data_IF_148719083917
#
_entry.id   IF_148719083917
#
_cell.length_a   1.000
_cell.length_b   1.000
_cell.length_c   1.000
_cell.angle_alpha   90.00
_cell.angle_beta   90.00
_cell.angle_gamma   90.00
#
_symmetry.space_group_name_H-M   'P 1'
#
loop_
_entity.id
_entity.type
_entity.pdbx_description
1 polymer ?
#
# COMPACT_ATOMS: atom_id res chain seq x y z
N UNK A 1 -15.41 -19.83 11.56
CA UNK A 1 -14.83 -18.35 11.42
C UNK A 1 -13.21 -18.50 11.28
N UNK A 2 -13.15 -18.03 10.04
CA UNK A 2 -11.90 -17.75 10.21
C UNK A 2 -10.97 -16.47 10.84
N UNK A 3 -10.62 -16.03 11.84
CA UNK A 3 -9.72 -15.27 12.73
C UNK A 3 -8.71 -14.89 11.35
N UNK A 4 -8.31 -13.77 11.46
CA UNK A 4 -7.44 -13.24 10.41
C UNK A 4 -6.41 -12.99 11.48
N UNK A 5 -5.85 -14.65 11.77
CA UNK A 5 -4.56 -14.68 12.51
C UNK A 5 -3.08 -13.71 12.49
N UNK A 6 -2.82 -12.41 12.59
CA UNK A 6 -1.46 -11.96 12.45
C UNK A 6 -0.52 -11.77 11.91
N UNK A 7 0.42 -10.58 11.39
CA UNK A 7 -0.13 -9.13 12.27
C UNK A 7 -0.09 -7.95 11.11
N UNK A 8 -0.86 -7.27 11.03
CA UNK A 8 -1.32 -5.68 9.87
C UNK A 8 -0.05 -5.09 10.80
N UNK A 9 1.08 -4.94 11.00
CA UNK A 9 2.42 -4.12 11.09
C UNK A 9 3.56 -5.81 11.12
N UNK A 10 4.13 -6.15 10.29
CA UNK A 10 4.90 -7.43 10.23
C UNK A 10 6.08 -6.14 10.80
N UNK A 11 7.05 -7.14 11.63
CA UNK A 11 8.11 -6.81 12.06
C UNK A 11 9.28 -7.44 11.05
N UNK A 12 10.48 -6.65 10.47
CA UNK A 12 11.55 -6.69 9.33
C UNK A 12 11.45 -7.97 10.28
N UNK A 13 11.95 -8.84 9.34
CA UNK A 13 12.30 -10.31 10.08
C UNK A 13 14.06 -10.40 9.64
N UNK A 14 14.57 -11.07 10.20
CA UNK A 14 16.37 -10.95 10.61
C UNK A 14 16.50 -12.29 9.48
N UNK A 15 15.76 -13.43 9.20
CA UNK A 15 15.92 -14.34 8.87
C UNK A 15 14.97 -14.94 7.87
N UNK A 16 15.14 -15.61 6.55
CA UNK A 16 14.23 -15.92 5.29
C UNK A 16 14.29 -17.47 5.82
N UNK A 17 12.93 -18.28 6.00
CA UNK A 17 12.55 -19.35 6.31
C UNK A 17 12.03 -19.77 5.02
N UNK A 18 12.49 -21.06 5.01
CA UNK A 18 12.11 -22.46 3.92
C UNK A 18 10.81 -21.92 3.65
N UNK A 19 9.55 -21.47 4.44
CA UNK A 19 8.33 -20.98 4.33
C UNK A 19 8.25 -19.80 3.24
N UNK A 20 9.27 -19.51 2.39
CA UNK A 20 9.16 -18.38 1.96
C UNK A 20 9.37 -18.18 0.11
N UNK A 21 9.71 -19.62 0.15
CA UNK A 21 9.99 -19.70 -1.12
C UNK A 21 8.90 -19.49 -2.36
N UNK A 22 8.27 -20.87 -2.43
CA UNK A 22 6.28 -21.09 -2.42
C UNK A 22 5.77 -19.61 -2.69
N UNK A 23 6.07 -18.85 -1.44
CA UNK A 23 5.23 -17.56 -1.17
C UNK A 23 6.02 -16.37 -2.38
N UNK A 24 7.27 -16.16 -1.89
CA UNK A 24 8.13 -15.43 -2.92
C UNK A 24 7.14 -15.91 -5.11
N UNK A 25 7.33 -16.97 -4.43
CA UNK A 25 6.90 -17.49 -6.86
C UNK A 25 5.86 -17.12 -6.79
N UNK A 26 4.67 -17.47 -5.69
CA UNK A 26 3.54 -17.37 -6.12
C UNK A 26 2.74 -15.45 -5.90
N UNK A 27 3.72 -14.76 -5.36
CA UNK A 27 3.53 -13.41 -5.44
C UNK A 27 4.22 -12.67 -6.50
N UNK A 28 5.37 -13.25 -6.93
CA UNK A 28 6.40 -12.98 -8.32
C UNK A 28 5.39 -13.20 -9.63
N UNK A 29 4.82 -14.49 -10.17
CA UNK A 29 3.76 -14.66 -10.52
C UNK A 29 2.37 -13.86 -10.84
N UNK A 30 2.07 -13.45 -9.44
CA UNK A 30 1.32 -12.39 -9.73
C UNK A 30 2.12 -11.12 -9.76
N UNK A 31 3.12 -10.80 -10.30
CA UNK A 31 3.56 -9.34 -10.65
C UNK A 31 4.25 -8.79 -9.74
N UNK A 32 4.15 -9.12 -8.12
CA UNK A 32 4.77 -8.45 -7.21
C UNK A 32 6.42 -8.41 -6.86
N UNK A 33 6.86 -7.48 -6.29
CA UNK A 33 8.09 -7.66 -5.97
C UNK A 33 8.65 -7.97 -4.69
N UNK A 34 8.88 -9.23 -3.93
CA UNK A 34 9.01 -9.28 -2.69
C UNK A 34 11.08 -8.70 -2.13
N UNK A 35 11.37 -8.85 -1.18
CA UNK A 35 12.51 -8.27 -0.81
C UNK A 35 12.50 -9.79 0.36
N UNK A 36 13.00 -10.64 -0.07
CA UNK A 36 13.53 -11.96 0.69
C UNK A 36 13.92 -11.73 1.86
N UNK A 37 14.81 -10.36 2.21
CA UNK A 37 15.26 -10.24 3.62
C UNK A 37 14.68 -9.40 4.61
N UNK A 38 13.94 -8.94 4.17
CA UNK A 38 13.06 -7.87 5.07
C UNK A 38 11.72 -7.95 4.86
N UNK A 39 11.15 -9.11 4.20
CA UNK A 39 9.41 -9.58 3.99
C UNK A 39 8.73 -8.52 3.14
N UNK A 40 9.68 -7.43 2.87
CA UNK A 40 9.03 -5.96 2.18
C UNK A 40 8.42 -6.50 0.59
N UNK A 41 6.90 -6.32 0.47
CA UNK A 41 6.51 -6.79 -0.78
C UNK A 41 6.24 -4.95 -1.08
N UNK A 42 6.33 -5.18 -2.60
CA UNK A 42 6.59 -3.70 -3.01
C UNK A 42 5.37 -3.87 -4.40
N UNK A 43 4.43 -2.72 -4.43
CA UNK A 43 3.36 -2.86 -5.66
C UNK A 43 4.22 -1.27 -6.40
N UNK A 44 3.54 -1.56 -7.29
CA UNK A 44 3.37 -0.49 -8.35
C UNK A 44 2.55 0.64 -8.52
N UNK A 45 1.55 1.73 -8.26
CA UNK A 45 0.25 1.83 -8.61
C UNK A 45 0.53 2.74 -9.66
N UNK A 46 -0.18 2.40 -11.31
CA UNK A 46 0.33 3.56 -11.85
C UNK A 46 -1.23 4.28 -12.10
N UNK A 47 -1.04 5.98 -11.57
CA UNK A 47 -2.41 6.82 -11.41
C UNK A 47 -2.32 7.62 -12.54
N UNK A 48 -3.38 8.44 -12.31
CA UNK A 48 -4.10 9.11 -13.21
C UNK A 48 -2.94 10.34 -13.60
N UNK A 49 -2.64 10.73 -14.90
CA UNK A 49 -1.69 11.63 -15.47
C UNK A 49 -2.05 13.00 -14.88
N UNK A 50 -3.32 13.31 -14.37
CA UNK A 50 -3.43 14.74 -13.87
C UNK A 50 -3.46 14.85 -12.36
N UNK A 51 -3.10 13.61 -11.67
CA UNK A 51 -2.67 13.95 -10.62
C UNK A 51 -1.68 14.90 -10.05
N UNK A 52 -1.45 15.49 -8.96
CA UNK A 52 -0.69 16.17 -8.48
C UNK A 52 -0.05 15.58 -7.97
N UNK A 53 1.75 15.28 -8.18
CA UNK A 53 2.93 14.85 -7.94
C UNK A 53 3.14 15.43 -6.25
N UNK A 54 2.80 16.69 -6.46
CA UNK A 54 3.45 17.21 -5.27
C UNK A 54 2.64 17.42 -3.97
N UNK A 55 1.20 17.16 -4.42
CA UNK A 55 0.23 17.32 -3.60
C UNK A 55 -0.17 15.67 -2.85
N UNK A 56 0.86 15.34 -1.65
CA UNK A 56 0.33 14.03 -1.06
C UNK A 56 -1.22 13.43 -0.99
N UNK A 57 -1.99 14.06 -0.42
CA UNK A 57 -3.50 13.67 -0.22
C UNK A 57 -4.02 13.64 -1.60
N UNK A 58 -3.88 13.79 -2.77
CA UNK A 58 -3.89 13.86 -4.05
C UNK A 58 -3.45 12.23 -4.62
N UNK A 59 -2.39 12.12 -4.63
CA UNK A 59 -1.69 11.40 -4.62
C UNK A 59 -2.20 9.91 -4.07
N UNK A 60 -2.32 10.15 -2.68
CA UNK A 60 -2.86 9.12 -2.08
C UNK A 60 -4.27 8.94 -2.32
N UNK A 61 -5.48 9.55 -2.73
CA UNK A 61 -6.73 9.63 -3.18
C UNK A 61 -6.39 8.54 -4.49
N UNK A 62 -5.77 9.41 -5.63
CA UNK A 62 -5.52 8.89 -6.70
C UNK A 62 -5.03 6.94 -6.77
N UNK A 63 -4.02 6.68 -5.47
CA UNK A 63 -3.48 5.52 -5.02
C UNK A 63 -4.60 4.47 -4.92
N UNK A 64 -5.77 5.26 -3.95
CA UNK A 64 -6.59 4.19 -3.89
C UNK A 64 -7.54 4.04 -5.14
N UNK A 65 -7.96 4.68 -5.63
CA UNK A 65 -8.85 4.53 -6.96
C UNK A 65 -8.11 3.72 -7.89
N UNK A 66 -6.82 3.42 -7.77
CA UNK A 66 -6.02 2.24 -8.72
C UNK A 66 -6.02 0.86 -7.88
N UNK A 67 -6.35 1.16 -6.74
CA UNK A 67 -6.11 0.03 -5.75
C UNK A 67 -7.64 -0.96 -5.50
N UNK A 68 -8.51 0.23 -5.55
CA UNK A 68 -9.92 -0.45 -5.89
C UNK A 68 -10.28 -0.77 -7.57
N UNK A 69 -9.46 -0.20 -8.49
CA UNK A 69 -9.46 -0.77 -9.42
C UNK A 69 -9.03 -2.58 -9.97
N UNK A 70 -7.92 -2.54 -9.00
CA UNK A 70 -6.94 -3.59 -9.27
C UNK A 70 -7.75 -4.81 -8.41
N UNK A 71 -8.25 -4.85 -7.24
CA UNK A 71 -9.39 -5.71 -6.10
C UNK A 71 -10.60 -5.52 -6.97
N UNK A 72 -10.87 -5.11 -7.52
CA UNK A 72 -12.48 -5.46 -8.88
C UNK A 72 -12.23 -5.99 -10.28
N UNK A 73 -10.76 -5.81 -10.73
CA UNK A 73 -10.70 -6.49 -12.01
C UNK A 73 -10.19 -7.83 -12.35
N UNK A 74 -10.00 -8.89 -11.56
CA UNK A 74 -9.77 -9.16 -10.90
C UNK A 74 -8.25 -9.97 -11.12
N UNK A 75 -7.71 -11.26 -10.83
CA UNK A 75 -6.34 -11.44 -10.46
C UNK A 75 -5.04 -11.49 -11.49
N UNK A 76 -5.89 -11.29 -12.81
CA UNK A 76 -4.74 -10.92 -14.26
C UNK A 76 -4.15 -9.92 -14.03
N UNK A 77 -5.19 -8.74 -13.13
CA UNK A 77 -5.01 -7.07 -13.38
C UNK A 77 -4.24 -6.71 -11.98
N UNK A 78 -3.56 -7.56 -11.03
CA UNK A 78 -2.47 -7.30 -10.23
C UNK A 78 -0.81 -7.31 -10.35
N UNK A 79 -0.56 -7.87 -12.09
CA UNK A 79 0.47 -7.82 -12.10
C UNK A 79 0.64 -6.48 -12.94
N UNK A 80 2.14 -5.61 -12.27
CA UNK A 80 2.47 -4.15 -13.28
C UNK A 80 3.71 -4.29 -13.41
N UNK A 81 3.59 -4.72 -14.99
CA UNK A 81 5.08 -4.82 -15.43
C UNK A 81 5.85 -4.11 -15.08
N UNK A 82 7.68 -4.63 -14.70
CA UNK A 82 8.44 -3.27 -14.79
C UNK A 82 8.34 -2.95 -16.25
N UNK A 83 8.61 -1.74 -16.07
CA UNK A 83 8.61 -1.05 -17.59
C UNK A 83 8.31 0.73 -17.48
N UNK A 84 7.70 1.18 -18.25
CA UNK A 84 7.31 2.86 -18.68
C UNK A 84 5.89 2.41 -18.45
N UNK A 85 4.89 3.22 -17.04
CA UNK A 85 3.43 3.33 -17.17
C UNK A 85 3.07 3.67 -18.43
N UNK A 86 1.96 2.92 -18.74
CA UNK A 86 0.71 2.77 -19.96
C UNK A 86 0.66 4.68 -20.03
N UNK A 87 0.44 5.19 -20.80
CA UNK A 87 -0.74 6.43 -21.39
C UNK A 87 -0.11 7.49 -20.24
N UNK A 88 1.17 7.95 -20.13
CA UNK A 88 1.57 9.26 -19.52
C UNK A 88 1.40 9.29 -17.88
N UNK A 89 0.58 7.82 -17.87
CA UNK A 89 0.24 7.66 -16.34
C UNK A 89 1.58 7.74 -14.74
N UNK A 90 1.34 8.52 -13.82
CA UNK A 90 2.24 8.97 -13.42
C UNK A 90 2.67 7.65 -12.42
N UNK A 91 3.81 6.76 -11.80
CA UNK A 91 4.16 5.81 -10.90
C UNK A 91 3.93 5.58 -9.65
N UNK A 92 3.34 5.46 -8.36
CA UNK A 92 3.88 5.02 -7.22
C UNK A 92 4.33 4.06 -6.73
N UNK A 93 5.21 4.00 -6.22
CA UNK A 93 5.96 3.01 -5.48
C UNK A 93 5.52 2.98 -3.84
N UNK A 94 4.62 1.58 -3.04
CA UNK A 94 4.52 1.49 -2.33
C UNK A 94 5.33 0.08 -1.96
N UNK A 95 5.89 0.19 -0.91
CA UNK A 95 6.79 -0.68 -0.03
C UNK A 95 6.33 -0.85 1.54
N UNK A 96 6.29 -2.18 1.67
CA UNK A 96 5.64 -2.16 2.99
C UNK A 96 5.99 -3.71 3.48
N UNK A 97 6.63 -3.99 4.55
CA UNK A 97 6.16 -5.66 5.38
C UNK A 97 4.95 -5.91 5.29
N UNK A 98 4.75 -7.07 4.68
CA UNK A 98 4.00 -8.12 4.09
C UNK A 98 3.90 -9.53 4.82
N UNK A 99 2.31 -10.32 5.42
CA UNK A 99 3.04 -11.66 5.11
C UNK A 99 1.83 -12.02 4.48
N UNK A 100 0.83 -11.41 4.05
CA UNK A 100 0.30 -12.13 2.43
C UNK A 100 0.25 -13.29 1.86
N UNK A 101 -0.11 -14.00 1.45
CA UNK A 101 0.39 -15.21 0.64
C UNK A 101 -0.34 -14.87 -0.82
N UNK A 102 -1.01 -14.15 -1.06
CA UNK A 102 -1.67 -14.22 -2.30
C UNK A 102 -1.71 -12.25 -2.55
N UNK A 103 -1.80 -12.25 -3.66
CA UNK A 103 -1.84 -10.91 -4.29
C UNK A 103 -2.64 -10.33 -4.00
N UNK A 104 -4.18 -10.58 -3.94
CA UNK A 104 -5.29 -9.42 -3.03
C UNK A 104 -5.09 -8.94 -1.59
N UNK A 105 -4.33 -10.89 -1.20
CA UNK A 105 -4.32 -9.79 0.69
C UNK A 105 -3.14 -8.82 0.80
N UNK A 106 -2.44 -8.62 0.22
CA UNK A 106 -0.59 -7.73 -0.45
C UNK A 106 -2.03 -5.87 -0.96
N UNK A 107 -2.90 -6.46 -1.81
CA UNK A 107 -3.42 -5.14 -2.07
C UNK A 107 -4.46 -4.62 -0.97
N UNK A 108 -5.17 -5.39 -0.22
CA UNK A 108 -5.95 -4.62 0.98
C UNK A 108 -5.33 -4.71 2.17
N UNK A 109 -4.06 -5.03 2.19
CA UNK A 109 -2.77 -4.43 3.21
C UNK A 109 -2.43 -2.79 2.99
N UNK A 110 -2.43 -3.12 1.52
CA UNK A 110 -1.80 -2.04 0.56
C UNK A 110 -3.04 -0.64 1.15
N UNK A 111 -4.13 -1.08 0.86
CA UNK A 111 -5.40 -0.30 1.05
C UNK A 111 -5.68 0.26 2.42
N UNK A 112 -5.32 -0.37 3.74
CA UNK A 112 -5.47 -0.08 4.67
C UNK A 112 -4.08 1.03 4.81
N UNK A 113 -2.76 0.51 4.63
CA UNK A 113 -2.04 1.82 4.67
C UNK A 113 -2.44 3.06 4.05
N UNK A 114 -3.34 2.84 2.75
CA UNK A 114 -3.37 3.82 1.90
C UNK A 114 -4.45 4.59 3.22
N UNK A 115 -5.51 3.90 3.44
CA UNK A 115 -6.60 4.89 4.72
C UNK A 115 -5.73 5.37 5.77
N UNK A 116 -4.55 5.04 6.08
CA UNK A 116 -3.95 5.79 6.95
C UNK A 116 -3.37 6.98 6.84
N UNK A 117 -2.33 6.57 5.71
CA UNK A 117 -1.77 7.82 5.06
C UNK A 117 -3.01 9.49 4.47
N UNK A 118 -4.08 8.70 4.12
CA UNK A 118 -5.59 9.28 3.91
C UNK A 118 -5.77 10.28 5.31
N UNK A 119 -5.96 9.38 6.33
CA UNK A 119 -6.15 9.87 7.67
C UNK A 119 -5.26 11.48 8.01
N UNK A 120 -3.95 11.17 7.91
CA UNK A 120 -2.79 11.69 8.16
C UNK A 120 -2.64 12.90 6.97
N UNK A 121 -3.01 12.49 5.66
CA UNK A 121 -2.58 13.73 5.04
C UNK A 121 -4.13 14.99 5.53
N UNK A 122 -5.53 14.71 5.68
CA UNK A 122 -6.70 14.83 5.85
C UNK A 122 -6.61 16.35 7.64
N UNK A 123 -6.32 15.02 8.92
CA UNK A 123 -6.53 15.44 10.25
C UNK A 123 -4.74 15.51 10.57
N UNK A 124 -4.09 15.41 10.11
CA UNK A 124 -2.62 15.95 10.28
C UNK A 124 -2.10 17.02 10.73
N UNK A 125 -1.67 18.02 11.54
CA UNK A 125 -1.29 18.99 11.38
C UNK A 125 -0.24 19.94 11.07
N UNK A 126 0.62 18.33 9.92
CA UNK A 126 1.46 18.96 9.11
C UNK A 126 1.32 17.98 7.91
N UNK A 127 1.71 19.35 6.93
CA UNK A 127 1.86 18.54 5.46
C UNK A 127 2.78 17.89 5.30
N UNK A 128 2.95 16.33 4.34
CA UNK A 128 4.19 15.77 4.42
C UNK A 128 4.40 15.98 3.14
N UNK A 129 5.59 15.38 2.88
CA UNK A 129 6.08 15.19 1.42
C UNK A 129 6.69 13.64 0.93
N UNK A 130 6.86 13.66 -0.04
CA UNK A 130 7.16 12.37 -0.81
C UNK A 130 8.58 12.23 -0.99
N UNK A 131 10.12 11.69 -0.77
CA UNK A 131 8.79 9.71 -0.05
C UNK A 131 8.66 10.62 1.65
N UNK A 132 8.06 9.46 1.34
CA UNK A 132 7.06 9.50 2.92
C UNK A 132 7.27 8.09 3.63
N UNK A 133 7.93 7.97 5.00
CA UNK A 133 7.41 6.66 5.67
C UNK A 133 6.43 6.77 6.74
N UNK A 134 5.49 5.77 6.91
CA UNK A 134 4.14 5.60 7.95
C UNK A 134 4.89 5.16 8.73
N UNK A 135 5.10 5.40 10.23
CA UNK A 135 5.31 4.41 11.40
C UNK A 135 6.30 3.43 11.38
N UNK A 136 7.55 4.17 10.50
CA UNK A 136 8.66 3.44 9.87
C UNK A 136 8.53 1.99 9.46
N UNK A 137 7.55 1.61 8.62
CA UNK A 137 7.34 0.45 7.83
C UNK A 137 6.92 0.51 6.66
N UNK A 138 5.48 1.61 5.97
CA UNK A 138 5.31 1.61 4.94
C UNK A 138 5.77 3.10 4.08
N UNK A 139 6.33 2.74 2.99
CA UNK A 139 7.27 3.68 2.63
C UNK A 139 6.39 4.23 0.76
N UNK A 140 6.15 4.75 0.72
CA UNK A 140 5.29 5.74 -0.49
C UNK A 140 6.46 6.63 -1.15
N UNK A 141 6.02 6.31 -2.21
CA UNK A 141 7.17 6.98 -3.11
C UNK A 141 6.58 7.62 -4.60
N UNK A 142 6.99 8.93 -4.96
CA UNK A 142 6.49 8.71 -6.66
C UNK A 142 7.61 9.20 -7.78
N UNK A 143 7.65 8.19 -8.69
CA UNK A 143 8.17 8.35 -9.15
C UNK A 143 8.62 9.40 -10.53
N UNK A 144 8.63 10.62 -9.93
CA UNK A 144 8.53 11.68 -10.94
C UNK A 144 9.36 13.22 -11.09
N UNK A 145 9.47 13.56 -12.28
CA UNK A 145 11.00 14.69 -12.52
C UNK A 145 10.94 15.67 -11.19
N UNK A 146 12.01 15.96 -10.94
CA UNK A 146 12.64 17.60 -10.12
C UNK A 146 12.61 16.79 -8.67
N UNK A 147 12.25 15.63 -8.18
CA UNK A 147 12.27 14.81 -6.77
C UNK A 147 13.43 14.74 -6.52
N UNK A 148 13.96 15.26 -5.28
CA UNK A 148 15.08 15.38 -4.20
C UNK A 148 14.62 15.50 -2.79
N UNK A 149 14.99 14.78 -1.85
CA UNK A 149 14.40 15.22 -0.57
C UNK A 149 14.83 13.99 0.34
N UNK A 150 14.61 14.13 1.58
CA UNK A 150 14.77 13.36 2.73
C UNK A 150 13.29 12.82 2.82
N UNK A 151 13.49 11.46 3.60
CA UNK A 151 12.37 10.46 3.72
C UNK A 151 11.41 11.19 4.88
N UNK A 152 10.25 11.67 4.89
CA UNK A 152 9.41 12.26 5.69
C UNK A 152 8.86 11.25 6.73
N UNK A 153 8.93 11.56 7.95
CA UNK A 153 8.45 10.30 8.85
C UNK A 153 7.42 10.82 9.14
N UNK A 154 6.21 9.86 8.85
CA UNK A 154 4.84 10.23 9.29
C UNK A 154 4.27 9.16 10.21
N UNK A 155 3.09 9.61 10.52
CA UNK A 155 2.62 8.34 11.90
C UNK A 155 1.56 8.65 11.73
N UNK A 156 0.30 7.22 12.19
CA UNK A 156 -1.13 7.73 12.46
C UNK A 156 -1.45 8.47 13.99
N UNK A 157 0.04 8.70 14.70
CA UNK A 157 0.08 9.64 15.77
C UNK A 157 -0.45 11.22 15.27
N UNK A 158 -0.27 11.61 14.19
CA UNK A 158 -0.25 12.98 13.18
C UNK A 158 -1.93 13.08 13.39
N UNK A 159 -2.46 11.79 13.16
CA UNK A 159 -3.87 12.36 12.73
C UNK A 159 -4.80 11.91 14.29
N UNK A 160 -4.47 11.88 15.18
CA UNK A 160 -4.53 11.63 16.43
C UNK A 160 -4.81 10.39 16.99
N UNK A 161 -4.48 9.11 16.65
CA UNK A 161 -4.71 7.72 16.91
C UNK A 161 -3.40 7.69 18.27
N UNK A 162 -3.60 6.88 18.85
CA UNK A 162 -2.67 6.78 19.95
C UNK A 162 -1.44 6.02 19.63
N UNK A 163 -1.45 4.72 18.63
CA UNK A 163 -0.81 3.48 18.11
C UNK A 163 -1.31 3.56 16.56
N UNK A 164 -0.73 2.35 15.66
CA UNK A 164 -1.28 1.80 15.04
C UNK A 164 -2.39 0.83 15.11
N UNK A 165 -2.33 -0.11 16.12
CA UNK A 165 -3.39 -0.71 16.71
C UNK A 165 -4.07 0.32 17.08
N UNK A 166 -3.98 1.03 17.69
CA UNK A 166 -5.52 2.21 18.11
C UNK A 166 -5.96 3.00 16.75
N UNK A 167 -4.98 2.53 15.54
CA UNK A 167 -5.94 3.22 14.18
C UNK A 167 -6.53 2.11 13.77
N UNK A 168 -6.35 0.96 13.68
CA UNK A 168 -7.08 -0.69 13.36
C UNK A 168 -7.81 -0.77 13.95
N UNK A 169 -8.00 -0.64 14.86
CA UNK A 169 -9.50 -0.65 15.89
C UNK A 169 -10.58 0.32 15.66
N UNK A 170 -10.23 1.82 14.97
CA UNK A 170 -11.19 2.84 15.18
C UNK A 170 -11.80 2.44 13.77
N UNK A 171 -10.54 2.29 12.58
CA UNK A 171 -10.99 2.47 11.30
C UNK A 171 -11.88 1.43 10.49
N UNK A 172 -11.39 0.16 10.79
CA UNK A 172 -12.39 -1.14 10.47
C UNK A 172 -12.46 -1.27 8.66
N UNK A 173 -10.91 -1.30 8.22
CA UNK A 173 -11.19 -1.14 7.08
C UNK A 173 -12.50 -2.07 5.85
N UNK A 174 -12.89 -1.32 5.31
CA UNK A 174 -13.72 -1.80 3.89
C UNK A 174 -13.70 -2.20 3.05
N UNK A 175 -13.41 -3.09 2.47
CA UNK A 175 -12.60 -3.56 1.01
C UNK A 175 -13.37 -3.78 -0.11
N UNK A 176 -12.82 -3.16 -0.98
CA UNK A 176 -14.17 -3.12 -2.10
C UNK A 176 -14.17 -4.44 -2.65
N UNK A 177 -15.93 -4.76 -2.92
CA UNK A 177 -16.90 -5.93 -3.11
C UNK A 177 -16.28 -6.47 -4.67
N UNK A 178 -15.13 -7.21 -5.47
CA UNK A 178 -14.96 -7.32 -6.46
C UNK A 178 -16.11 -8.25 -7.27
N UNK A 179 -17.16 -8.75 -6.65
CA UNK A 179 -18.37 -9.83 -7.24
C UNK A 179 -19.92 -8.73 -7.29
N UNK A 180 -19.46 -7.11 -6.81
CA UNK A 180 -20.27 -6.37 -6.96
C UNK A 180 -19.68 -4.84 -6.98
N UNK A 181 -19.28 -4.60 -8.28
CA UNK A 181 -18.37 -3.20 -8.23
C UNK A 181 -18.92 -2.16 -7.74
N UNK A 182 -18.25 -0.95 -7.37
CA UNK A 182 -19.18 0.10 -6.53
C UNK A 182 -19.48 -0.07 -5.33
N UNK A 183 -19.51 -1.63 -4.84
CA UNK A 183 -19.78 -1.52 -3.04
C UNK A 183 -18.29 -2.63 -2.65
N UNK A 184 -18.45 -2.23 -1.11
CA UNK A 184 -17.61 -2.31 0.20
C UNK A 184 -18.27 -3.49 0.83
N UNK A 185 -17.03 -4.11 0.87
CA UNK A 185 -17.42 -6.01 2.10
C UNK A 185 -16.64 -5.23 3.36
N UNK A 186 -17.00 -5.17 4.36
CA UNK A 186 -16.57 -4.77 5.46
C UNK A 186 -16.25 -6.42 6.28
N UNK A 187 -15.65 -6.18 7.14
CA UNK A 187 -15.87 -7.38 8.09
C UNK A 187 -16.53 -7.46 9.45
#
# INVERSE_FOLDING_TARGET
MATLSTPIKPLKRATASAFDAERIETLRDAGLSVETHTNTVAIYLDIDPWTNPLDPADVVLASRRELERRMTMGEACYANPKGNPPHHRIRVYWGFPSEAQTAEEVFKEAWIYNMAFEDVAEKGKKKFGFPALLDGCCMVDVFAPGRSGDVNDVSVTDAGYCSWEGFLSNVKPAFPNKDNPGTYCGV
#
